data_IF_969051526796
#
_entry.id   IF_969051526796
#
_cell.length_a   1.000
_cell.length_b   1.000
_cell.length_c   1.000
_cell.angle_alpha   90.00
_cell.angle_beta   90.00
_cell.angle_gamma   90.00
#
_symmetry.space_group_name_H-M   'P 1'
#
loop_
_entity.id
_entity.type
_entity.pdbx_description
1 polymer ?
#
# COMPACT_ATOMS: atom_id res chain seq x y z
N UNK A 1 -30.57 -33.33 6.06
CA UNK A 1 -29.18 -33.84 6.28
C UNK A 1 -27.94 -32.92 5.80
N UNK A 2 -27.33 -32.14 7.16
CA UNK A 2 -26.06 -31.63 6.68
C UNK A 2 -24.74 -32.52 6.00
N UNK A 3 -24.79 -31.73 4.68
CA UNK A 3 -23.59 -32.40 3.81
C UNK A 3 -22.00 -32.54 4.44
N UNK A 4 -22.22 -31.57 5.51
CA UNK A 4 -20.67 -31.19 6.17
C UNK A 4 -20.90 -31.96 7.84
N UNK A 5 -19.97 -32.73 7.65
CA UNK A 5 -19.88 -33.93 9.22
C UNK A 5 -19.74 -32.59 10.44
N UNK A 6 -19.07 -31.61 10.76
CA UNK A 6 -18.39 -31.01 11.77
C UNK A 6 -18.41 -29.44 11.47
N UNK A 7 -19.61 -29.14 10.95
CA UNK A 7 -19.17 -27.24 10.51
C UNK A 7 -18.90 -26.68 11.48
N UNK A 8 -18.99 -26.92 12.66
CA UNK A 8 -18.28 -25.98 14.13
C UNK A 8 -16.91 -25.65 14.10
N UNK A 9 -16.53 -27.06 13.87
CA UNK A 9 -15.17 -27.50 13.68
C UNK A 9 -14.29 -26.77 12.11
N UNK A 10 -15.11 -27.28 10.82
CA UNK A 10 -14.52 -26.61 9.86
C UNK A 10 -14.45 -25.07 9.43
N UNK A 11 -15.56 -24.30 10.46
CA UNK A 11 -15.31 -23.05 10.82
C UNK A 11 -14.28 -21.93 11.58
N UNK A 12 -14.00 -22.98 12.74
CA UNK A 12 -12.84 -22.63 13.87
C UNK A 12 -11.50 -23.11 13.37
N UNK A 13 -11.49 -24.00 12.13
CA UNK A 13 -10.03 -24.21 11.20
C UNK A 13 -10.07 -23.39 10.55
N UNK A 14 -11.13 -22.85 9.43
CA UNK A 14 -10.99 -21.76 8.46
C UNK A 14 -10.33 -20.31 9.87
N UNK A 15 -11.00 -20.22 10.39
CA UNK A 15 -10.63 -18.60 11.47
C UNK A 15 -9.13 -18.87 11.48
N UNK A 16 -8.73 -19.99 12.41
CA UNK A 16 -7.22 -19.75 12.71
C UNK A 16 -6.67 -19.95 11.71
N UNK A 17 -6.91 -20.05 10.72
CA UNK A 17 -5.69 -20.43 9.39
C UNK A 17 -5.92 -19.18 8.61
N UNK A 18 -6.94 -18.26 8.61
CA UNK A 18 -6.94 -17.28 8.37
C UNK A 18 -6.74 -16.16 8.89
N UNK A 19 -6.18 -16.56 10.33
CA UNK A 19 -5.58 -15.56 11.41
C UNK A 19 -3.64 -16.08 11.24
N UNK A 20 -3.55 -16.81 10.75
CA UNK A 20 -1.99 -17.57 10.25
C UNK A 20 -1.68 -16.90 9.08
N UNK A 21 -2.62 -16.67 8.00
CA UNK A 21 -2.46 -16.23 6.45
C UNK A 21 -2.35 -14.80 7.18
N UNK A 22 -3.09 -13.72 8.00
CA UNK A 22 -2.97 -12.57 7.67
C UNK A 22 -1.71 -11.96 8.81
N UNK A 23 -1.03 -13.30 9.70
CA UNK A 23 0.12 -12.85 10.46
C UNK A 23 1.15 -12.91 9.61
N UNK A 24 1.37 -13.98 8.87
CA UNK A 24 2.18 -13.96 7.72
C UNK A 24 2.41 -13.15 6.61
N UNK A 25 1.42 -12.42 6.73
CA UNK A 25 1.19 -11.48 5.48
C UNK A 25 1.28 -10.61 5.85
N UNK A 26 1.30 -9.58 7.37
CA UNK A 26 1.82 -8.79 8.05
C UNK A 26 3.41 -8.67 8.13
N UNK A 27 4.01 -9.94 8.54
CA UNK A 27 5.77 -10.19 8.41
C UNK A 27 6.35 -10.28 7.36
N UNK A 28 5.54 -10.14 5.79
CA UNK A 28 6.02 -9.92 3.91
C UNK A 28 5.91 -8.36 4.09
N UNK A 29 4.76 -7.68 4.87
CA UNK A 29 4.96 -6.17 4.52
C UNK A 29 5.88 -5.81 5.61
N UNK A 30 6.42 -6.02 6.46
CA UNK A 30 7.48 -6.05 7.36
C UNK A 30 8.77 -5.86 6.78
N UNK A 31 9.31 -7.41 6.54
CA UNK A 31 9.94 -7.83 5.75
C UNK A 31 10.51 -6.69 4.39
N UNK A 32 9.42 -6.83 3.45
CA UNK A 32 9.13 -5.52 1.82
C UNK A 32 9.70 -4.37 2.65
N UNK A 33 9.51 -3.70 3.75
CA UNK A 33 9.44 -2.18 4.09
C UNK A 33 10.73 -1.98 4.54
N UNK A 34 11.12 -3.21 5.56
CA UNK A 34 12.77 -3.50 5.65
C UNK A 34 13.46 -3.48 4.32
N UNK A 35 13.80 -4.03 3.71
CA UNK A 35 14.26 -3.85 2.23
C UNK A 35 13.95 -2.64 1.55
N UNK A 36 13.33 -1.69 1.53
CA UNK A 36 12.97 -0.50 0.95
C UNK A 36 13.65 0.88 1.89
N UNK A 37 14.35 -0.06 3.30
CA UNK A 37 14.70 1.17 3.92
C UNK A 37 13.65 2.32 4.49
N UNK A 38 12.37 1.53 4.63
CA UNK A 38 11.05 2.58 4.74
C UNK A 38 10.73 2.40 6.11
N UNK A 39 11.41 1.22 7.21
CA UNK A 39 10.82 1.56 8.65
C UNK A 39 12.11 2.40 9.20
N UNK A 40 13.22 2.49 9.04
CA UNK A 40 13.87 3.64 9.77
C UNK A 40 13.80 5.30 9.39
N UNK A 41 12.52 5.05 8.56
CA UNK A 41 12.25 6.17 7.95
C UNK A 41 11.37 7.15 8.91
N UNK A 42 11.00 8.45 9.41
CA UNK A 42 10.46 9.66 10.29
C UNK A 42 9.24 9.52 9.76
N UNK A 43 9.20 9.50 8.10
CA UNK A 43 8.21 10.29 7.78
C UNK A 43 6.99 9.01 7.88
N UNK A 44 7.24 7.63 7.70
CA UNK A 44 6.64 6.74 8.07
C UNK A 44 5.68 6.60 8.83
N UNK A 45 4.17 5.77 8.70
CA UNK A 45 3.53 5.76 10.05
C UNK A 45 4.17 4.84 11.14
N UNK A 46 4.16 4.39 12.22
CA UNK A 46 4.92 2.96 12.73
C UNK A 46 3.33 2.17 12.90
N UNK A 47 2.50 2.95 12.47
CA UNK A 47 0.65 1.78 12.70
C UNK A 47 0.53 1.96 11.25
N UNK A 48 1.35 1.56 10.26
CA UNK A 48 0.95 0.74 9.26
C UNK A 48 0.46 -0.44 8.95
N UNK A 49 0.63 -0.74 9.80
CA UNK A 49 -0.08 -2.54 9.95
C UNK A 49 -1.83 -2.67 10.47
N UNK A 50 -2.18 -1.73 10.94
CA UNK A 50 -3.51 -1.54 11.04
C UNK A 50 -4.28 -0.84 10.11
N UNK A 51 -3.81 -0.46 9.05
CA UNK A 51 -4.73 -0.14 7.76
C UNK A 51 -4.98 -1.49 6.90
N UNK A 52 -6.34 -1.27 6.71
CA UNK A 52 -6.70 -1.90 5.37
C UNK A 52 -6.18 -2.73 4.46
N UNK A 53 -5.78 -1.44 3.68
CA UNK A 53 -4.73 -1.74 2.69
C UNK A 53 -3.48 -0.51 2.33
N UNK A 54 -2.42 -0.68 2.46
CA UNK A 54 -1.32 0.31 2.34
C UNK A 54 -1.13 0.55 0.83
N UNK A 55 -1.18 1.68 0.59
CA UNK A 55 -0.99 2.35 -0.84
C UNK A 55 0.25 2.73 -0.53
N UNK A 56 1.54 2.30 -1.55
CA UNK A 56 2.68 2.62 -2.20
C UNK A 56 2.67 3.61 -2.69
N UNK A 57 3.44 4.72 -2.51
CA UNK A 57 3.52 5.61 -3.78
C UNK A 57 4.76 5.56 -4.06
N UNK A 58 4.94 5.09 -5.96
CA UNK A 58 6.82 5.04 -6.02
C UNK A 58 7.12 6.56 -6.86
N UNK A 59 7.84 7.26 -7.20
CA UNK A 59 8.14 8.39 -7.90
C UNK A 59 8.57 7.93 -9.40
N UNK A 60 8.63 6.53 -10.29
CA UNK A 60 9.07 6.55 -11.49
C UNK A 60 8.41 5.18 -11.75
N UNK A 61 8.22 4.93 -12.68
CA UNK A 61 7.93 3.79 -13.90
C UNK A 61 8.90 2.66 -13.88
N UNK A 62 10.09 2.96 -13.45
CA UNK A 62 11.28 1.91 -13.48
C UNK A 62 11.28 0.78 -11.60
N UNK A 63 11.25 1.68 -10.84
CA UNK A 63 11.00 1.54 -9.46
C UNK A 63 9.44 1.05 -9.42
N UNK A 64 8.50 0.95 -9.96
CA UNK A 64 6.92 0.68 -10.12
C UNK A 64 6.89 -0.97 -11.24
N UNK A 65 8.00 -0.90 -11.67
CA UNK A 65 8.14 -2.24 -12.61
C UNK A 65 9.05 -2.99 -11.65
N UNK A 66 9.79 -2.72 -10.58
CA UNK A 66 10.24 -3.31 -10.16
C UNK A 66 9.55 -3.88 -9.00
N UNK A 67 9.09 -2.98 -8.19
CA UNK A 67 7.99 -3.34 -7.01
C UNK A 67 7.11 -4.18 -7.37
N UNK A 68 6.15 -4.25 -9.20
CA UNK A 68 5.38 -4.84 -9.40
C UNK A 68 4.98 -6.13 -8.93
N UNK A 69 5.92 -6.46 -8.92
CA UNK A 69 5.53 -8.47 -8.31
C UNK A 69 5.10 -8.44 -7.25
N UNK A 70 5.38 -7.84 -6.43
CA UNK A 70 5.50 -8.03 -4.80
C UNK A 70 3.78 -7.55 -4.60
N UNK A 71 3.33 -7.03 -5.56
CA UNK A 71 1.44 -6.52 -5.27
C UNK A 71 0.71 -8.14 -5.51
N UNK A 72 1.22 -9.40 -6.20
CA UNK A 72 0.81 -10.30 -5.78
C UNK A 72 1.49 -11.38 -4.83
N UNK A 73 2.08 -11.23 -4.14
CA UNK A 73 3.10 -12.03 -3.41
C UNK A 73 2.38 -11.51 -2.05
N UNK A 74 2.15 -10.22 -1.57
CA UNK A 74 2.09 -9.71 -0.09
C UNK A 74 0.81 -8.82 -0.54
N UNK A 75 -0.49 -9.67 0.16
CA UNK A 75 -1.93 -9.37 0.19
C UNK A 75 -1.96 -7.64 1.10
N UNK A 76 -2.92 -6.84 0.97
CA UNK A 76 -3.44 -5.71 1.66
C UNK A 76 -2.20 -4.13 0.73
N UNK A 77 -1.34 -4.43 0.18
CA UNK A 77 -0.32 -3.34 -0.89
C UNK A 77 -0.68 -3.17 -2.41
N UNK A 78 -1.22 -1.87 -2.78
CA UNK A 78 -1.72 -1.39 -4.04
C UNK A 78 -0.28 -0.49 -4.04
N UNK A 79 -0.13 0.14 -5.36
CA UNK A 79 1.24 1.14 -5.96
C UNK A 79 0.13 1.79 -6.84
N UNK A 80 0.83 3.53 -6.72
CA UNK A 80 0.53 4.47 -7.50
C UNK A 80 1.79 5.18 -7.90
N UNK A 81 2.14 5.70 -8.69
CA UNK A 81 3.19 6.08 -9.80
C UNK A 81 2.59 7.78 -9.35
N UNK A 82 3.42 8.30 -8.77
CA UNK A 82 3.82 9.69 -8.59
C UNK A 82 4.92 10.50 -8.95
N UNK A 83 4.97 11.51 -10.75
CA UNK A 83 5.99 11.10 -10.76
C UNK A 83 6.81 12.91 -10.10
N UNK A 84 5.99 13.21 -9.54
CA UNK A 84 6.21 14.65 -8.59
C UNK A 84 6.87 14.10 -7.24
N UNK A 85 6.99 12.85 -6.74
CA UNK A 85 7.45 12.41 -5.83
C UNK A 85 9.17 12.23 -6.18
N UNK A 86 9.85 12.32 -4.59
CA UNK A 86 11.07 12.53 -4.93
C UNK A 86 11.67 11.13 -3.92
N UNK A 87 10.92 10.35 -3.38
CA UNK A 87 11.03 9.09 -2.69
C UNK A 87 9.38 8.19 -2.81
N UNK A 88 10.05 6.79 -2.52
CA UNK A 88 8.85 5.88 -2.05
C UNK A 88 8.03 6.62 -1.19
N UNK A 89 6.81 6.43 -0.61
CA UNK A 89 5.97 7.22 0.22
C UNK A 89 5.03 6.00 0.08
N UNK A 90 4.34 6.28 1.81
CA UNK A 90 3.11 5.42 2.24
C UNK A 90 1.87 5.89 2.78
N UNK A 91 1.07 5.08 2.52
CA UNK A 91 -0.20 6.25 2.75
C UNK A 91 -1.83 5.04 3.03
N UNK A 92 -2.41 5.00 3.47
CA UNK A 92 -3.19 4.47 3.79
C UNK A 92 -4.32 4.43 2.48
N UNK A 93 -4.78 3.93 2.04
CA UNK A 93 -5.26 3.39 0.78
C UNK A 93 -7.00 4.18 0.58
N UNK A 94 -7.24 4.30 2.28
CA UNK A 94 -8.61 4.69 2.30
C UNK A 94 -8.71 6.71 1.71
N UNK A 95 -7.48 7.20 2.53
CA UNK A 95 -7.16 8.46 1.84
C UNK A 95 -6.94 8.49 0.52
N UNK A 96 -6.36 7.90 -0.37
CA UNK A 96 -6.31 7.72 -1.28
C UNK A 96 -7.48 7.98 -2.07
N UNK A 97 -8.27 6.99 -1.95
CA UNK A 97 -9.74 6.77 -2.49
C UNK A 97 -11.05 8.18 -1.92
N UNK A 98 -10.81 8.82 -1.18
CA UNK A 98 -11.51 9.45 -0.22
C UNK A 98 -10.87 10.77 -0.63
N UNK A 99 -9.58 11.35 -1.62
CA UNK A 99 -8.87 12.14 -2.20
C UNK A 99 -9.32 12.24 -3.24
N UNK A 100 -9.35 10.83 -4.12
CA UNK A 100 -9.45 11.01 -5.86
C UNK A 100 -10.73 10.62 -5.84
N UNK A 101 -12.12 10.30 -5.28
CA UNK A 101 -13.10 10.09 -5.49
C UNK A 101 -13.53 11.48 -6.26
N UNK A 102 -14.46 11.26 -6.76
CA UNK A 102 -14.86 12.15 -8.15
C UNK A 102 -14.03 13.37 -8.89
N UNK A 103 -12.93 12.89 -8.44
CA UNK A 103 -11.72 13.74 -9.39
C UNK A 103 -11.50 13.20 -10.82
N UNK A 104 -11.55 14.37 -11.97
CA UNK A 104 -11.01 13.93 -13.32
C UNK A 104 -9.55 13.50 -12.95
N UNK A 105 -9.29 12.99 -13.92
CA UNK A 105 -7.79 12.44 -13.88
C UNK A 105 -6.51 13.77 -14.57
N UNK A 106 -7.00 15.12 -15.23
CA UNK A 106 -6.23 16.35 -14.57
C UNK A 106 -6.07 16.79 -13.39
N UNK A 107 -7.67 17.01 -12.62
CA UNK A 107 -7.61 17.06 -11.07
C UNK A 107 -6.55 16.27 -10.15
N UNK A 108 -6.49 15.21 -10.54
CA UNK A 108 -6.03 13.87 -9.80
C UNK A 108 -4.24 14.84 -10.34
N UNK A 109 -4.09 14.74 -11.38
CA UNK A 109 -2.65 15.02 -11.80
C UNK A 109 -2.06 16.32 -11.12
N UNK A 110 -3.09 17.64 -10.92
CA UNK A 110 -2.59 18.97 -10.07
C UNK A 110 -2.45 18.62 -8.57
N UNK A 111 -3.40 17.69 -8.20
CA UNK A 111 -3.10 17.40 -6.85
C UNK A 111 -2.07 16.54 -6.68
N UNK A 112 -1.23 15.91 -7.52
CA UNK A 112 -0.36 14.91 -6.75
C UNK A 112 0.65 15.39 -7.26
N UNK A 113 0.94 16.70 -7.49
CA UNK A 113 2.09 17.89 -7.14
C UNK A 113 2.28 18.17 -6.19
N UNK A 114 1.77 18.28 -5.14
CA UNK A 114 1.55 18.71 -3.58
C UNK A 114 1.27 18.25 -2.71
N UNK A 115 0.66 16.53 -2.87
CA UNK A 115 -0.16 15.57 -1.91
C UNK A 115 0.35 14.28 -2.16
N UNK A 116 0.31 12.97 -1.63
CA UNK A 116 0.93 12.01 -1.96
C UNK A 116 2.10 11.76 -2.21
N UNK A 117 3.37 12.37 -1.48
CA UNK A 117 4.61 12.56 -1.84
C UNK A 117 5.33 13.52 -2.84
N UNK A 118 4.06 13.99 -3.58
CA UNK A 118 4.52 14.97 -4.23
C UNK A 118 5.16 16.34 -3.88
N UNK A 119 6.38 17.11 -4.51
CA UNK A 119 7.25 18.34 -3.85
C UNK A 119 6.85 18.98 -5.46
N UNK A 120 6.56 19.91 -5.02
CA UNK A 120 6.21 21.10 -6.27
C UNK A 120 7.69 21.32 -6.78
N UNK A 121 8.44 20.73 -7.61
CA UNK A 121 9.73 21.20 -8.09
C UNK A 121 9.45 22.60 -8.95
N UNK A 122 10.37 23.82 -7.78
CA UNK A 122 10.97 24.82 -8.18
C UNK A 122 11.25 24.61 -9.43
N UNK A 123 10.47 25.20 -10.63
CA UNK A 123 11.04 25.07 -11.67
C UNK A 123 12.42 26.49 -11.81
N UNK A 124 13.69 26.02 -11.55
CA UNK A 124 14.42 26.80 -11.94
C UNK A 124 14.14 27.29 -13.22
N UNK A 125 13.84 28.44 -13.02
CA UNK A 125 14.52 29.21 -14.59
C UNK A 125 15.89 29.66 -14.86
N UNK A 126 16.35 28.62 -15.78
CA UNK A 126 17.39 28.57 -16.19
C UNK A 126 17.63 29.68 -17.62
#
# INVERSE_FOLDING_TARGET
MSTIINENRLQTTFKNLDHKISKLNDQKIVAFFESLGLLERKDVPKDFLNWENILIVVPNRHVSHELKYYKYTISRISFLTNPYADQIHIFDLKDWKSASQNKTQFQIREMLKTSFGGVKKVIKES
#
